data_IF_749076958904
#
_entry.id   IF_749076958904
#
_cell.length_a   1.000
_cell.length_b   1.000
_cell.length_c   1.000
_cell.angle_alpha   90.00
_cell.angle_beta   90.00
_cell.angle_gamma   90.00
#
_symmetry.space_group_name_H-M   'P 1'
#
loop_
_entity.id
_entity.type
_entity.pdbx_description
1 polymer ?
#
# COMPACT_ATOMS: atom_id res chain seq x y z
N UNK A 1 -13.76 -23.99 9.16
CA UNK A 1 -15.06 -23.10 8.23
C UNK A 1 -15.18 -23.22 7.34
N UNK A 2 -16.66 -22.93 6.74
CA UNK A 2 -16.61 -23.15 5.02
C UNK A 2 -16.07 -22.67 4.58
N UNK A 3 -15.40 -23.21 3.48
CA UNK A 3 -14.52 -22.66 2.34
C UNK A 3 -14.84 -21.02 2.09
N UNK A 4 -16.21 -21.24 1.30
CA UNK A 4 -16.88 -19.94 0.93
C UNK A 4 -17.08 -18.95 1.95
N UNK A 5 -16.75 -18.61 3.39
CA UNK A 5 -16.62 -17.97 4.63
C UNK A 5 -15.24 -17.67 4.10
N UNK A 6 -14.15 -18.08 3.77
CA UNK A 6 -12.84 -17.79 3.96
C UNK A 6 -12.74 -16.59 2.52
N UNK A 7 -13.28 -17.40 1.68
CA UNK A 7 -13.00 -16.61 0.01
C UNK A 7 -13.61 -15.29 0.34
N UNK A 8 -14.90 -15.14 1.02
CA UNK A 8 -15.74 -14.01 1.27
C UNK A 8 -14.83 -12.62 2.19
N UNK A 9 -14.19 -13.47 3.16
CA UNK A 9 -13.40 -12.71 4.13
C UNK A 9 -12.61 -12.01 3.29
N UNK A 10 -11.38 -13.10 2.65
CA UNK A 10 -10.82 -12.00 1.73
C UNK A 10 -10.52 -11.42 0.64
N UNK A 11 -12.36 -11.45 0.33
CA UNK A 11 -12.48 -10.22 -0.68
C UNK A 11 -12.61 -8.92 0.26
N UNK A 12 -13.39 -9.09 1.56
CA UNK A 12 -13.77 -8.26 2.68
C UNK A 12 -12.95 -7.36 2.43
N UNK A 13 -11.44 -8.01 3.13
CA UNK A 13 -9.98 -7.60 3.38
C UNK A 13 -9.60 -6.82 2.22
N UNK A 14 -9.49 -7.10 1.40
CA UNK A 14 -9.48 -6.73 -0.45
C UNK A 14 -9.87 -5.54 0.05
N UNK A 15 -10.91 -5.65 0.00
CA UNK A 15 -11.97 -4.26 -0.31
C UNK A 15 -12.12 -3.01 0.45
N UNK A 16 -11.51 -3.25 1.91
CA UNK A 16 -10.83 -2.41 2.61
C UNK A 16 -9.81 -2.04 2.77
N UNK A 17 -9.10 -2.42 1.93
CA UNK A 17 -7.74 -1.45 1.46
C UNK A 17 -7.87 -0.23 1.52
N UNK A 18 -8.63 0.31 0.43
CA UNK A 18 -9.08 1.50 -0.33
C UNK A 18 -9.59 1.96 0.88
N UNK A 19 -10.93 2.14 1.68
CA UNK A 19 -11.07 2.86 2.89
C UNK A 19 -9.78 3.18 3.74
N UNK A 20 -8.61 2.41 3.92
CA UNK A 20 -7.77 2.44 4.84
C UNK A 20 -6.54 3.18 3.91
N UNK A 21 -6.59 3.19 2.75
CA UNK A 21 -6.09 4.11 1.88
C UNK A 21 -6.21 5.65 2.08
N UNK A 22 -7.28 5.91 2.15
CA UNK A 22 -8.12 7.12 1.73
C UNK A 22 -8.09 7.80 3.18
N UNK A 23 -8.18 6.70 4.61
CA UNK A 23 -7.88 7.49 5.70
C UNK A 23 -6.53 7.69 6.10
N UNK A 24 -5.46 6.93 5.45
CA UNK A 24 -3.58 7.25 5.44
C UNK A 24 -3.83 9.03 4.69
N UNK A 25 -3.82 9.38 4.01
CA UNK A 25 -4.39 10.47 2.81
C UNK A 25 -4.62 11.54 3.90
N UNK A 26 -6.16 11.45 4.54
CA UNK A 26 -6.96 12.28 5.40
C UNK A 26 -6.49 12.55 6.67
N UNK A 27 -5.74 11.78 7.48
CA UNK A 27 -5.32 11.17 8.57
C UNK A 27 -3.91 12.02 8.18
N UNK A 28 -2.82 12.25 7.39
CA UNK A 28 -1.76 12.67 7.18
C UNK A 28 -2.00 13.84 6.70
N UNK A 29 -2.89 14.49 6.17
CA UNK A 29 -3.16 16.09 5.50
C UNK A 29 -3.68 16.79 7.06
N UNK A 30 -4.87 16.00 7.97
CA UNK A 30 -5.15 16.72 8.93
C UNK A 30 -4.11 16.97 9.96
N UNK A 31 -2.88 15.83 10.15
CA UNK A 31 -1.74 16.40 10.55
C UNK A 31 -1.00 17.85 10.49
N UNK A 32 -0.77 17.74 9.21
CA UNK A 32 0.12 18.56 8.62
C UNK A 32 -0.36 19.98 8.19
N UNK A 33 -1.97 19.46 8.26
CA UNK A 33 -2.71 21.25 7.83
C UNK A 33 -3.48 21.73 8.91
N UNK A 34 -3.51 20.72 10.07
CA UNK A 34 -4.27 21.01 11.16
C UNK A 34 -6.23 21.02 10.64
N UNK A 35 -6.67 20.85 9.53
CA UNK A 35 -7.83 21.17 8.76
C UNK A 35 -8.05 19.64 8.33
N UNK A 36 -9.23 19.25 8.54
CA UNK A 36 -9.92 17.58 8.16
C UNK A 36 -9.85 17.87 6.54
N UNK A 37 -9.74 17.03 5.64
CA UNK A 37 -10.28 17.28 3.77
C UNK A 37 -11.52 17.03 3.77
N UNK A 38 -11.77 16.87 2.62
CA UNK A 38 -13.11 16.63 2.35
C UNK A 38 -12.94 14.84 1.76
N UNK A 39 -13.67 14.08 2.75
CA UNK A 39 -13.52 12.65 2.47
C UNK A 39 -13.92 12.21 1.37
N UNK A 40 -14.44 11.81 0.08
CA UNK A 40 -15.31 11.23 -1.05
C UNK A 40 -15.46 9.64 -0.67
N UNK A 41 -16.46 9.45 -1.28
CA UNK A 41 -16.43 7.79 -1.25
C UNK A 41 -15.12 7.30 -2.14
N UNK A 42 -14.32 7.27 -2.72
CA UNK A 42 -12.69 7.04 -3.48
C UNK A 42 -11.83 8.39 -3.28
N UNK A 43 -12.03 9.43 -2.54
CA UNK A 43 -11.29 10.40 -2.79
C UNK A 43 -10.71 11.26 -1.57
N UNK A 44 -9.49 11.72 -1.28
CA UNK A 44 -9.55 12.90 -0.45
C UNK A 44 -9.35 13.57 -0.91
N UNK A 45 -9.77 14.61 -0.75
CA UNK A 45 -9.52 16.16 -1.61
C UNK A 45 -9.08 17.05 -0.21
N UNK A 46 -7.70 17.70 -0.41
CA UNK A 46 -6.91 18.51 0.63
C UNK A 46 -8.06 19.93 0.70
N UNK A 47 -8.53 20.52 1.66
CA UNK A 47 -9.47 21.49 2.06
C UNK A 47 -8.37 22.68 1.85
N UNK A 48 -7.19 22.78 2.21
CA UNK A 48 -5.78 23.95 2.75
C UNK A 48 -4.64 23.28 2.05
N UNK A 49 -4.03 24.28 1.26
CA UNK A 49 -2.63 23.85 0.93
C UNK A 49 -1.72 23.13 1.96
N UNK A 50 -0.78 22.96 0.76
CA UNK A 50 0.49 22.73 2.31
C UNK A 50 1.37 23.43 2.49
N UNK A 51 1.88 23.05 3.56
CA UNK A 51 3.47 24.79 4.08
C UNK A 51 4.49 24.57 3.20
N UNK A 52 5.05 22.96 2.95
CA UNK A 52 5.88 22.36 2.11
C UNK A 52 5.81 21.35 1.45
N UNK A 53 6.96 21.67 0.69
CA UNK A 53 6.84 20.38 -0.84
C UNK A 53 7.07 18.73 0.33
N UNK A 54 7.30 18.87 1.10
CA UNK A 54 7.73 17.88 2.10
C UNK A 54 6.32 17.13 2.80
N UNK A 55 5.34 18.17 3.00
CA UNK A 55 4.02 17.98 3.73
C UNK A 55 3.31 17.20 2.18
N UNK A 56 3.69 18.14 0.99
CA UNK A 56 2.45 17.51 0.09
C UNK A 56 3.14 15.67 -0.08
N UNK A 57 4.53 15.34 0.14
CA UNK A 57 5.26 14.40 -0.53
C UNK A 57 4.65 13.25 0.84
N UNK A 58 4.85 13.00 1.52
CA UNK A 58 4.20 12.75 3.20
C UNK A 58 2.91 12.50 2.95
N UNK A 59 1.69 13.24 2.38
CA UNK A 59 0.54 12.92 1.88
C UNK A 59 0.34 12.14 0.85
N UNK A 60 1.00 12.28 -0.30
CA UNK A 60 0.58 11.52 -1.27
C UNK A 60 1.51 10.06 -1.39
N UNK A 61 2.18 9.91 -0.32
CA UNK A 61 3.09 8.23 0.19
C UNK A 61 1.50 7.55 1.20
N UNK A 62 1.65 8.72 2.12
CA UNK A 62 0.38 8.01 3.23
C UNK A 62 -0.22 6.86 3.24
N UNK A 63 -1.61 7.06 2.31
CA UNK A 63 -2.16 6.46 2.06
C UNK A 63 -2.07 4.75 1.53
N UNK A 64 -0.90 4.89 0.50
CA UNK A 64 -0.17 3.42 0.09
C UNK A 64 0.55 2.83 1.28
N UNK A 65 1.21 3.59 2.39
CA UNK A 65 2.07 3.33 3.41
C UNK A 65 0.65 2.62 4.48
N UNK A 66 0.10 3.09 4.60
CA UNK A 66 -1.52 2.48 5.58
C UNK A 66 -2.04 1.49 5.07
N UNK A 67 -2.06 0.94 3.71
CA UNK A 67 -2.26 -0.06 2.72
C UNK A 67 -1.08 -1.04 3.36
N UNK A 68 0.50 -0.88 3.22
CA UNK A 68 1.20 -1.34 3.44
C UNK A 68 1.58 -2.18 5.26
N UNK A 69 1.32 -1.21 5.55
CA UNK A 69 0.83 -1.02 7.51
C UNK A 69 0.00 -2.03 7.59
N UNK A 70 -1.11 -2.08 7.09
CA UNK A 70 -2.14 -2.99 7.32
C UNK A 70 -1.62 -4.51 6.58
N UNK A 71 -1.25 -4.34 5.65
CA UNK A 71 -0.75 -5.88 5.19
C UNK A 71 0.45 -6.47 6.47
N UNK A 72 1.32 -5.48 6.59
CA UNK A 72 2.20 -5.80 7.34
C UNK A 72 1.77 -6.09 8.88
N UNK A 73 0.47 -5.90 9.41
CA UNK A 73 -0.70 -6.17 10.30
C UNK A 73 -0.87 -7.90 10.62
N UNK A 74 -1.69 -7.52 9.32
CA UNK A 74 -2.20 -9.30 9.12
C UNK A 74 -0.90 -10.29 8.96
N UNK A 75 0.14 -10.23 8.14
CA UNK A 75 0.80 -10.74 7.94
C UNK A 75 1.27 -11.03 9.45
N UNK A 76 2.03 -10.32 10.65
CA UNK A 76 2.51 -11.10 11.73
C UNK A 76 1.30 -11.32 12.22
N UNK A 77 -0.12 -11.07 12.72
CA UNK A 77 -1.14 -12.00 12.97
C UNK A 77 -1.15 -13.35 12.04
N UNK A 78 -0.91 -13.41 10.83
CA UNK A 78 -1.27 -14.64 10.39
C UNK A 78 0.61 -15.75 10.95
N UNK A 79 1.39 -15.22 11.05
CA UNK A 79 2.57 -15.30 11.92
C UNK A 79 2.35 -16.05 12.91
N UNK A 80 1.39 -15.75 13.67
CA UNK A 80 1.09 -15.93 15.18
C UNK A 80 0.00 -16.79 14.98
N UNK A 81 -1.04 -17.19 14.15
CA UNK A 81 -2.44 -17.91 14.04
C UNK A 81 -1.92 -18.64 12.45
N UNK A 82 -1.41 -19.54 12.27
CA UNK A 82 -1.31 -19.98 10.74
C UNK A 82 -2.52 -20.71 10.62
N UNK A 83 -3.51 -20.76 11.01
CA UNK A 83 -5.21 -21.14 10.61
C UNK A 83 -5.70 -20.28 9.92
N UNK A 84 -5.14 -18.87 10.14
CA UNK A 84 -5.79 -17.67 9.23
C UNK A 84 -5.24 -17.11 8.23
N UNK A 85 -4.29 -17.98 7.55
CA UNK A 85 -3.54 -17.92 6.47
C UNK A 85 -4.22 -17.08 4.45
N UNK A 86 -5.55 -17.82 4.92
CA UNK A 86 -6.70 -17.52 4.08
C UNK A 86 -6.48 -15.74 4.09
N UNK A 87 -6.64 -15.10 5.03
CA UNK A 87 -6.95 -13.57 5.35
C UNK A 87 -5.48 -12.88 4.75
N UNK A 88 -4.61 -13.52 4.08
CA UNK A 88 -3.20 -13.08 4.03
C UNK A 88 -3.38 -12.24 2.34
N UNK A 89 -4.36 -13.08 1.25
CA UNK A 89 -4.83 -13.29 -0.10
C UNK A 89 -5.14 -12.46 -0.08
N UNK A 90 -6.40 -11.40 0.00
CA UNK A 90 -6.77 -10.30 -0.48
C UNK A 90 -5.76 -8.92 -0.20
N UNK A 91 -5.17 -8.56 0.93
CA UNK A 91 -4.51 -7.64 1.38
C UNK A 91 -2.97 -7.90 0.62
N UNK A 92 -2.36 -9.00 0.31
CA UNK A 92 -1.28 -9.00 -0.03
C UNK A 92 -1.50 -8.81 -2.23
N UNK A 93 -2.59 -9.53 -2.21
CA UNK A 93 -2.73 -9.08 -3.85
C UNK A 93 -3.14 -7.36 -3.68
N UNK A 94 -3.72 -6.28 -2.87
CA UNK A 94 -3.80 -5.45 -3.01
C UNK A 94 -3.01 -4.40 -2.84
N UNK A 95 -1.92 -5.10 -2.13
CA UNK A 95 -0.28 -4.50 -2.02
C UNK A 95 0.66 -4.76 -2.93
N UNK A 96 0.61 -5.91 -3.80
CA UNK A 96 0.96 -6.13 -5.18
C UNK A 96 0.59 -5.05 -6.36
N UNK A 97 -0.93 -4.79 -6.14
CA UNK A 97 -1.31 -3.99 -6.70
C UNK A 97 -0.36 -2.15 -6.98
N UNK A 98 -0.50 -2.19 -5.71
CA UNK A 98 -0.18 -0.61 -4.99
C UNK A 98 1.54 -0.80 -5.52
N UNK A 99 2.41 -1.89 -5.12
CA UNK A 99 4.34 -1.67 -5.09
C UNK A 99 4.26 -1.72 -7.15
N UNK A 100 3.65 -2.71 -7.80
CA UNK A 100 3.46 -2.52 -9.19
C UNK A 100 3.08 -1.43 -9.67
N UNK A 101 1.95 -0.51 -9.03
CA UNK A 101 1.53 0.73 -9.98
C UNK A 101 2.39 1.80 -9.62
N UNK A 102 3.20 1.82 -8.68
CA UNK A 102 4.10 2.87 -8.22
C UNK A 102 5.63 2.85 -8.86
N UNK A 103 5.86 1.40 -8.69
CA UNK A 103 7.26 0.92 -10.12
C UNK A 103 6.82 1.06 -11.10
N UNK A 104 6.02 1.11 -12.04
CA UNK A 104 4.90 1.23 -13.15
C UNK A 104 5.71 2.58 -13.46
N UNK A 105 4.91 3.63 -12.58
CA UNK A 105 5.12 5.03 -12.63
C UNK A 105 6.48 5.56 -12.40
N UNK A 106 7.43 4.82 -11.95
CA UNK A 106 9.03 4.92 -11.34
C UNK A 106 9.28 4.81 -13.02
N UNK A 107 8.91 3.59 -13.98
CA UNK A 107 10.07 3.04 -14.64
C UNK A 107 9.41 3.78 -16.15
N UNK A 108 7.65 4.33 -15.78
CA UNK A 108 7.32 4.73 -17.29
C UNK A 108 7.25 6.57 -17.07
N UNK A 109 7.84 7.23 -16.32
CA UNK A 109 8.19 8.72 -16.04
C UNK A 109 8.80 9.11 -16.97
N UNK A 110 10.29 8.15 -17.00
CA UNK A 110 12.08 9.01 -18.21
C UNK A 110 10.73 8.97 -19.44
N UNK A 111 9.67 8.34 -20.11
CA UNK A 111 8.87 8.78 -21.40
C UNK A 111 7.72 9.10 -21.21
N UNK A 112 7.94 10.30 -20.41
CA UNK A 112 6.26 11.04 -19.69
C UNK A 112 4.84 10.53 -19.44
N UNK A 113 5.09 9.53 -19.10
CA UNK A 113 4.00 8.28 -19.12
C UNK A 113 3.62 7.72 -17.40
N UNK A 114 4.31 8.47 -16.68
CA UNK A 114 4.08 8.52 -15.30
C UNK A 114 2.91 7.81 -14.60
N UNK A 115 1.90 8.82 -15.15
CA UNK A 115 0.48 8.53 -14.96
C UNK A 115 -0.35 7.33 -15.37
N UNK A 116 0.78 6.33 -16.09
CA UNK A 116 0.19 4.88 -16.72
C UNK A 116 -0.52 4.11 -15.28
N UNK A 117 0.79 4.61 -14.17
CA UNK A 117 0.84 3.41 -13.24
C UNK A 117 -0.21 4.13 -11.72
N UNK A 118 0.33 4.39 -10.71
CA UNK A 118 -0.17 4.87 -9.61
C UNK A 118 -0.27 6.57 -9.59
N UNK A 119 -1.63 7.63 -9.57
CA UNK A 119 -1.70 8.55 -9.86
C UNK A 119 -0.69 9.64 -8.83
N UNK A 120 -0.50 8.88 -7.59
CA UNK A 120 -0.19 9.60 -6.20
C UNK A 120 1.72 9.29 -6.65
N UNK A 121 1.89 8.77 -7.11
CA UNK A 121 3.47 8.13 -7.55
C UNK A 121 3.88 9.06 -8.75
N UNK A 122 3.22 9.10 -9.43
CA UNK A 122 3.70 10.45 -10.90
C UNK A 122 3.64 11.88 -9.93
N UNK A 123 2.62 11.86 -8.58
CA UNK A 123 2.66 13.23 -8.37
C UNK A 123 4.14 13.29 -7.31
N UNK A 124 4.51 12.25 -6.68
CA UNK A 124 5.42 12.02 -5.74
C UNK A 124 7.03 12.56 -6.78
N UNK A 125 6.88 11.82 -7.95
CA UNK A 125 8.05 12.04 -8.47
C UNK A 125 8.14 13.55 -9.34
N UNK A 126 7.55 14.11 -9.48
CA UNK A 126 6.87 15.43 -9.86
C UNK A 126 6.98 16.26 -8.92
N UNK A 127 6.91 16.47 -7.47
CA UNK A 127 6.84 17.07 -6.97
C UNK A 127 8.41 16.88 -5.86
N UNK A 128 8.86 15.43 -5.47
CA UNK A 128 9.93 15.21 -5.51
C UNK A 128 11.86 15.57 -5.91
N UNK A 129 11.23 15.77 -7.37
CA UNK A 129 12.45 15.95 -8.24
C UNK A 129 13.08 14.38 -8.14
N UNK A 130 13.19 13.67 -7.28
CA UNK A 130 13.35 12.16 -7.26
C UNK A 130 13.59 11.37 -8.44
N UNK A 131 15.31 11.11 -8.88
CA UNK A 131 15.11 10.15 -9.72
C UNK A 131 13.96 8.94 -10.37
N UNK A 132 13.81 8.86 -11.10
CA UNK A 132 12.88 7.49 -11.41
C UNK A 132 13.26 6.32 -11.21
N UNK A 133 14.53 6.29 -11.63
CA UNK A 133 15.34 4.91 -11.01
C UNK A 133 15.80 4.66 -9.48
N UNK A 134 16.55 5.44 -8.96
CA UNK A 134 16.00 5.53 -7.12
C UNK A 134 14.74 5.15 -6.92
N UNK A 135 13.35 5.55 -7.27
CA UNK A 135 12.24 5.28 -6.47
C UNK A 135 12.03 3.74 -6.95
N UNK A 136 12.13 3.36 -8.22
CA UNK A 136 11.97 2.29 -9.17
C UNK A 136 12.83 1.00 -7.93
N UNK A 137 14.31 1.28 -7.83
CA UNK A 137 15.34 0.68 -7.04
C UNK A 137 14.81 0.59 -5.51
N UNK A 138 14.14 1.27 -4.99
CA UNK A 138 13.66 1.23 -3.29
C UNK A 138 12.60 0.05 -3.87
N UNK A 139 11.31 0.29 -4.49
CA UNK A 139 10.25 -0.13 -4.70
C UNK A 139 11.13 -1.63 -4.78
N UNK A 140 11.64 -1.76 -5.87
CA UNK A 140 12.31 -3.19 -6.42
C UNK A 140 12.57 -3.94 -4.76
N UNK A 141 13.48 -3.62 -4.11
CA UNK A 141 13.86 -3.59 -2.67
C UNK A 141 12.56 -4.59 -2.19
N UNK A 142 11.83 -3.61 -1.67
CA UNK A 142 10.53 -3.88 -1.19
C UNK A 142 9.58 -4.94 -1.48
N UNK A 143 9.45 -5.12 -3.17
CA UNK A 143 8.63 -6.24 -3.55
C UNK A 143 9.65 -7.60 -3.10
N UNK A 144 10.81 -7.27 -3.64
CA UNK A 144 12.32 -8.39 -3.40
C UNK A 144 11.88 -9.14 -2.00
N UNK A 145 12.23 -8.59 -1.12
CA UNK A 145 11.91 -8.58 0.68
C UNK A 145 10.68 -9.07 1.01
N UNK A 146 9.30 -8.27 0.24
CA UNK A 146 8.32 -9.04 0.50
C UNK A 146 8.24 -10.19 0.18
N UNK A 147 8.57 -10.49 -0.88
CA UNK A 147 8.33 -12.11 -1.50
C UNK A 147 9.21 -13.00 -0.71
N UNK A 148 10.34 -12.59 -0.19
CA UNK A 148 10.91 -13.48 -0.14
C UNK A 148 10.66 -13.92 1.79
N UNK A 149 10.50 -12.62 2.12
CA UNK A 149 9.57 -12.73 3.48
C UNK A 149 8.48 -14.27 3.19
N UNK A 150 7.21 -13.82 2.74
CA UNK A 150 6.12 -14.55 1.96
C UNK A 150 6.19 -15.76 1.61
N UNK A 151 7.59 -16.04 0.96
CA UNK A 151 7.74 -17.11 0.43
C UNK A 151 8.86 -18.08 1.09
N UNK A 152 9.40 -17.77 2.08
CA UNK A 152 9.89 -18.59 3.11
C UNK A 152 9.22 -18.93 4.38
N UNK A 153 7.90 -17.92 4.63
CA UNK A 153 7.20 -18.28 5.76
C UNK A 153 5.92 -19.56 5.57
N UNK A 154 6.00 -19.45 3.96
CA UNK A 154 5.11 -20.99 3.23
C UNK A 154 5.75 -21.48 2.45
N UNK A 155 7.11 -21.55 2.37
CA UNK A 155 7.92 -22.71 2.36
C UNK A 155 8.09 -23.98 3.61
N UNK A 156 7.87 -23.11 4.63
CA UNK A 156 8.59 -23.80 5.96
C UNK A 156 6.96 -24.84 5.88
N UNK A 157 7.77 -26.32 5.79
CA UNK A 157 6.83 -27.25 6.24
C UNK A 157 6.55 -26.84 7.85
N UNK A 158 5.04 -27.14 7.49
CA UNK A 158 4.00 -26.76 8.79
C UNK A 158 4.31 -27.71 9.95
N UNK A 159 4.79 -27.53 11.14
CA UNK A 159 5.74 -28.34 11.76
C UNK A 159 4.41 -29.30 12.39
N UNK A 160 4.83 -30.84 11.67
CA UNK A 160 3.36 -31.71 12.38
C UNK A 160 3.34 -31.81 13.98
N UNK A 161 2.82 -31.70 15.00
CA UNK A 161 2.24 -31.70 16.19
C UNK A 161 2.74 -30.59 17.06
N UNK A 162 1.80 -29.93 18.15
CA UNK A 162 0.93 -31.25 18.78
C UNK A 162 -0.14 -30.34 18.91
#
# INVERSE_FOLDING_TARGET
MKAWAEILSGIALAVAAEPIHESGHAIATRILTGVWPEIGFWAVHPASGFATKLDALIVLAAGDLAVLAWWGAIFLLVCRRPRWRWALVGPSLMTAIVLVTWFASAVFAPLGRADLGASNAAKFLAVSGMSPWMLATVLGMIIGTAAVLVSRYFRLPGSPTL
#
